data_IF_499158732534
#
_entry.id   IF_499158732534
#
_cell.length_a   1.000
_cell.length_b   1.000
_cell.length_c   1.000
_cell.angle_alpha   90.00
_cell.angle_beta   90.00
_cell.angle_gamma   90.00
#
_symmetry.space_group_name_H-M   'P 1'
#
loop_
_entity.id
_entity.type
_entity.pdbx_description
1 polymer ?
#
# COMPACT_ATOMS: atom_id res chain seq x y z
N UNK A 1 0.94 -16.62 10.74
CA UNK A 1 1.15 -15.48 11.66
C UNK A 1 -0.01 -14.44 11.99
N UNK A 2 -0.15 -13.67 12.66
CA UNK A 2 -1.26 -12.91 13.41
C UNK A 2 0.05 -11.61 13.64
N UNK A 3 -0.38 -10.11 13.90
CA UNK A 3 0.10 -9.37 14.48
C UNK A 3 -1.26 -8.36 15.10
N UNK A 4 -0.62 -8.52 16.45
CA UNK A 4 -1.85 -8.38 17.36
C UNK A 4 -2.30 -6.56 17.22
N UNK A 5 -3.90 -6.26 17.35
CA UNK A 5 -3.90 -4.53 17.12
C UNK A 5 -3.48 -3.76 18.08
N UNK A 6 -2.45 -4.15 19.00
CA UNK A 6 -1.95 -3.31 19.81
C UNK A 6 -0.72 -2.76 19.03
N UNK A 7 -0.16 -3.56 18.37
CA UNK A 7 1.14 -3.25 17.45
C UNK A 7 0.71 -1.71 16.69
N UNK A 8 1.70 -1.05 17.09
CA UNK A 8 1.72 0.40 16.29
C UNK A 8 3.27 0.32 15.80
N UNK A 9 3.48 0.97 14.54
CA UNK A 9 4.58 0.95 13.80
C UNK A 9 4.54 2.46 13.72
N UNK A 10 5.74 3.25 14.27
CA UNK A 10 5.84 4.47 14.11
C UNK A 10 6.76 5.09 13.22
N UNK A 11 6.94 5.52 12.12
CA UNK A 11 7.60 5.90 10.92
C UNK A 11 8.32 7.53 10.37
N UNK A 12 9.41 7.11 9.93
CA UNK A 12 9.84 8.49 9.76
C UNK A 12 10.57 8.08 8.31
N UNK A 13 11.02 8.91 7.48
CA UNK A 13 11.74 8.75 6.13
C UNK A 13 11.69 9.56 5.67
N UNK A 14 13.09 10.15 4.79
CA UNK A 14 13.24 11.56 4.32
C UNK A 14 13.68 11.33 2.94
N UNK A 15 14.99 10.15 2.84
CA UNK A 15 15.24 9.71 1.44
C UNK A 15 15.73 8.50 0.97
N UNK A 16 15.50 8.30 -0.18
CA UNK A 16 15.70 7.39 -0.71
C UNK A 16 14.80 6.15 -0.74
N UNK A 17 14.81 4.71 -1.02
CA UNK A 17 13.64 3.77 -1.64
C UNK A 17 12.88 3.24 -0.23
N UNK A 18 11.98 3.44 0.52
CA UNK A 18 11.40 3.34 1.87
C UNK A 18 10.61 2.10 1.94
N UNK A 19 10.68 1.02 2.22
CA UNK A 19 9.90 0.01 2.15
C UNK A 19 9.35 -0.62 3.78
N UNK A 20 8.28 -0.74 4.27
CA UNK A 20 7.43 -1.40 5.38
C UNK A 20 6.43 -2.05 5.35
N UNK A 21 6.79 -3.00 6.08
CA UNK A 21 5.57 -3.45 6.76
C UNK A 21 5.64 -4.61 7.99
N UNK A 22 4.18 -4.60 8.10
CA UNK A 22 4.25 -5.42 9.64
C UNK A 22 4.73 -6.84 9.15
N UNK A 23 4.58 -7.78 8.63
CA UNK A 23 5.28 -9.27 8.21
C UNK A 23 6.55 -8.85 7.14
N UNK A 24 6.54 -8.64 6.45
CA UNK A 24 7.91 -8.60 5.16
C UNK A 24 7.86 -7.06 4.66
N UNK A 25 9.19 -6.37 4.70
CA UNK A 25 9.33 -5.80 3.57
C UNK A 25 9.35 -6.24 1.98
N UNK A 26 9.92 -7.01 1.44
CA UNK A 26 9.75 -7.69 0.68
C UNK A 26 9.62 -9.08 0.13
N UNK A 27 8.53 -9.41 0.10
CA UNK A 27 7.59 -10.74 -0.57
C UNK A 27 8.15 -11.30 -1.85
N UNK A 28 9.06 -12.15 -1.31
CA UNK A 28 9.82 -12.93 -2.73
C UNK A 28 8.95 -14.45 -2.95
N UNK A 29 8.31 -14.73 -1.78
CA UNK A 29 7.50 -15.69 -1.69
C UNK A 29 6.18 -15.86 -1.59
N UNK A 30 5.86 -17.17 -1.00
CA UNK A 30 4.43 -17.20 -0.70
C UNK A 30 4.00 -17.26 0.96
N UNK A 31 3.32 -15.91 1.37
CA UNK A 31 2.54 -15.67 2.37
C UNK A 31 0.64 -16.31 2.25
N UNK A 32 0.89 -17.41 3.20
CA UNK A 32 -0.83 -17.62 3.39
C UNK A 32 -1.27 -17.73 4.55
N UNK A 33 -2.27 -17.29 4.70
CA UNK A 33 -3.33 -17.26 6.06
C UNK A 33 -2.13 -16.24 7.46
N UNK A 34 -1.55 -14.78 6.84
CA UNK A 34 -1.30 -14.18 7.38
C UNK A 34 -2.42 -13.11 7.86
N UNK A 35 -1.75 -12.54 9.10
CA UNK A 35 -3.03 -11.50 9.57
C UNK A 35 -2.31 -10.33 10.25
N UNK A 36 -2.52 -9.68 9.96
CA UNK A 36 -2.17 -8.04 10.41
C UNK A 36 -3.54 -7.23 10.58
N UNK A 37 -3.45 -6.91 12.42
CA UNK A 37 -4.16 -5.90 12.92
C UNK A 37 -3.82 -4.40 13.34
N UNK A 38 -2.29 -4.76 13.48
CA UNK A 38 -1.13 -3.63 13.82
C UNK A 38 -1.54 -2.24 12.81
N UNK A 39 -0.97 -1.20 13.46
CA UNK A 39 -1.58 0.14 12.45
C UNK A 39 -0.06 1.03 12.24
N UNK A 40 0.69 1.20 11.22
CA UNK A 40 1.14 1.82 10.68
C UNK A 40 0.86 3.58 10.64
N UNK A 41 2.06 4.59 10.98
CA UNK A 41 1.79 5.80 11.02
C UNK A 41 3.18 6.04 10.60
N UNK A 42 3.22 6.74 9.39
CA UNK A 42 4.07 7.67 8.57
C UNK A 42 4.16 8.90 8.53
N UNK A 43 5.61 9.20 8.99
CA UNK A 43 5.68 10.82 8.43
C UNK A 43 7.01 10.85 7.42
N UNK A 44 6.55 11.89 6.60
CA UNK A 44 7.98 12.36 6.26
C UNK A 44 8.00 14.14 5.93
N UNK A 45 8.44 14.47 6.29
CA UNK A 45 8.90 16.39 6.30
C UNK A 45 9.23 16.84 5.09
N UNK A 46 10.55 16.02 4.33
CA UNK A 46 10.70 16.19 2.98
C UNK A 46 10.50 15.26 2.29
N UNK A 47 10.69 14.44 1.45
CA UNK A 47 10.28 13.49 0.51
C UNK A 47 11.44 13.47 -0.67
N UNK A 48 12.49 12.54 -1.07
CA UNK A 48 13.51 11.98 -2.30
C UNK A 48 13.24 10.59 -2.09
N UNK A 49 12.38 10.39 -3.26
CA UNK A 49 12.45 8.68 -3.53
C UNK A 49 10.97 8.14 -3.52
N UNK A 50 10.94 6.98 -2.95
CA UNK A 50 9.49 6.32 -3.34
C UNK A 50 9.13 5.33 -2.20
N UNK A 51 8.61 5.75 -1.17
CA UNK A 51 7.72 5.23 -0.13
C UNK A 51 6.48 3.94 -0.44
N UNK A 52 6.92 2.61 -0.08
CA UNK A 52 6.06 1.59 -0.27
C UNK A 52 5.90 1.40 0.82
N UNK A 53 4.44 1.27 1.57
CA UNK A 53 3.80 1.13 2.83
C UNK A 53 2.60 -0.20 2.73
N UNK A 54 2.41 -1.48 3.27
CA UNK A 54 1.62 -2.42 3.22
C UNK A 54 1.36 -2.98 4.60
N UNK A 55 0.19 -3.29 4.77
CA UNK A 55 0.07 -4.43 6.38
C UNK A 55 0.57 -5.52 6.45
N UNK A 56 1.01 -5.89 4.69
CA UNK A 56 1.61 -7.40 5.42
C UNK A 56 2.73 -7.57 4.90
N UNK A 57 2.91 -6.34 3.73
CA UNK A 57 4.32 -6.58 2.83
C UNK A 57 4.16 -5.31 2.03
N UNK A 58 5.79 -4.20 2.25
CA UNK A 58 5.62 -3.22 1.14
C UNK A 58 5.78 -2.94 -0.06
N UNK A 59 6.59 -4.51 -0.47
CA UNK A 59 6.52 -4.89 -1.98
C UNK A 59 6.47 -6.23 -2.04
N UNK A 60 4.76 -6.64 -2.64
CA UNK A 60 4.88 -7.85 -3.25
C UNK A 60 5.26 -8.70 -4.80
N UNK A 61 6.11 -9.29 -4.78
CA UNK A 61 7.24 -10.00 -6.22
C UNK A 61 6.10 -11.56 -5.82
N UNK A 62 5.73 -12.18 -5.34
CA UNK A 62 5.35 -13.52 -5.36
C UNK A 62 3.68 -13.63 -4.95
N UNK A 63 3.42 -14.44 -4.30
CA UNK A 63 1.67 -14.88 -3.92
C UNK A 63 1.52 -14.69 -2.55
N UNK A 64 0.35 -13.71 -2.32
CA UNK A 64 -0.90 -13.20 -1.37
C UNK A 64 -1.24 -14.24 -1.59
N UNK A 65 -2.18 -15.24 -0.55
CA UNK A 65 -2.95 -15.80 -0.23
C UNK A 65 -3.81 -16.05 0.84
N UNK A 66 -5.21 -16.20 0.96
CA UNK A 66 -5.98 -16.39 2.51
C UNK A 66 -5.43 -15.33 3.21
N UNK A 67 -4.67 -14.19 3.04
CA UNK A 67 -4.03 -12.62 3.68
C UNK A 67 -5.25 -11.74 4.33
N UNK A 68 -4.87 -11.35 5.60
CA UNK A 68 -5.55 -10.43 6.06
C UNK A 68 -4.80 -9.14 7.04
N UNK A 69 -5.62 -8.02 6.45
CA UNK A 69 -4.92 -6.90 6.83
C UNK A 69 -6.21 -6.04 7.92
N UNK A 70 -6.54 -5.46 9.30
CA UNK A 70 -7.71 -4.86 9.50
C UNK A 70 -7.06 -3.63 10.36
N UNK A 71 -5.46 -3.67 10.15
CA UNK A 71 -4.71 -2.47 10.60
C UNK A 71 -4.96 -1.19 9.72
N UNK A 72 -5.02 0.00 10.27
CA UNK A 72 -5.25 1.14 9.35
C UNK A 72 -3.74 1.15 8.82
N UNK A 73 -3.60 2.48 8.18
CA UNK A 73 -2.19 2.71 7.31
C UNK A 73 -2.35 4.44 7.28
N UNK A 74 -1.73 4.97 8.17
CA UNK A 74 -1.47 6.43 7.97
C UNK A 74 -0.28 7.27 7.16
N UNK A 75 -0.29 7.89 6.45
CA UNK A 75 0.94 8.53 5.92
C UNK A 75 0.66 9.84 5.46
N UNK A 76 1.79 10.95 5.68
CA UNK A 76 1.47 12.23 5.45
C UNK A 76 2.93 12.26 4.86
N UNK A 77 3.21 13.29 3.84
CA UNK A 77 4.39 14.07 3.06
C UNK A 77 4.05 15.04 3.09
N UNK A 78 4.82 16.21 4.03
CA UNK A 78 4.72 17.45 4.17
C UNK A 78 5.29 18.36 3.46
N UNK A 79 5.89 17.59 2.56
CA UNK A 79 6.67 18.65 1.12
C UNK A 79 7.32 17.54 0.28
N UNK A 80 7.14 17.46 -0.67
CA UNK A 80 7.79 16.41 -1.68
C UNK A 80 9.05 17.31 -2.26
N UNK A 81 10.22 17.20 -2.61
CA UNK A 81 11.48 18.27 -3.18
C UNK A 81 11.47 17.84 -4.83
N UNK A 82 11.61 18.84 -5.29
CA UNK A 82 10.94 19.78 -6.48
C UNK A 82 11.45 18.15 -7.58
N UNK A 83 11.87 16.92 -7.01
CA UNK A 83 12.66 15.72 -7.89
C UNK A 83 11.11 15.16 -8.18
N UNK A 84 11.44 14.93 -9.81
CA UNK A 84 10.12 14.29 -10.18
C UNK A 84 10.41 12.99 -10.36
N UNK A 85 11.03 12.31 -9.19
CA UNK A 85 10.96 10.59 -9.11
C UNK A 85 10.81 10.45 -7.82
N UNK A 86 9.52 11.35 -7.12
CA UNK A 86 9.39 11.33 -5.98
C UNK A 86 8.09 10.56 -5.88
N UNK A 87 7.35 9.71 -4.77
CA UNK A 87 6.31 8.94 -5.46
C UNK A 87 6.00 7.99 -3.38
N UNK A 88 4.62 7.68 -3.86
CA UNK A 88 3.87 7.00 -2.84
C UNK A 88 3.00 5.81 -2.83
N UNK A 89 3.61 4.60 -2.36
CA UNK A 89 2.43 3.39 -2.85
C UNK A 89 2.25 3.25 -1.95
N UNK A 90 0.42 3.21 -1.20
CA UNK A 90 0.14 2.58 0.12
C UNK A 90 -1.19 1.77 -0.25
N UNK A 91 -1.17 0.33 0.34
CA UNK A 91 -2.22 -0.44 -0.31
C UNK A 91 -2.16 -1.28 1.36
N UNK A 92 -3.78 -2.07 1.49
CA UNK A 92 -3.89 -2.51 3.50
C UNK A 92 -2.97 -3.47 2.93
N UNK A 93 -2.99 -4.12 2.11
CA UNK A 93 -2.07 -5.60 2.11
C UNK A 93 -0.60 -4.98 1.43
N UNK A 94 -0.51 -4.55 0.53
CA UNK A 94 1.23 -4.37 -0.25
C UNK A 94 0.70 -2.86 -0.44
N UNK A 95 2.22 -2.01 -0.50
CA UNK A 95 2.20 -0.52 -0.95
C UNK A 95 2.12 -0.94 -2.63
N UNK A 96 3.22 -1.84 -3.05
CA UNK A 96 3.17 -2.52 -4.55
C UNK A 96 3.62 -3.44 -4.73
N UNK A 97 3.20 -3.84 -6.24
CA UNK A 97 3.58 -5.36 -6.94
C UNK A 97 4.47 -4.91 -7.69
N UNK A 98 5.22 -6.06 -7.98
CA UNK A 98 6.39 -5.79 -8.98
C UNK A 98 6.36 -6.94 -9.90
N UNK A 99 6.58 -7.68 -10.89
CA UNK A 99 6.46 -8.99 -11.47
C UNK A 99 8.68 -8.53 -11.28
N UNK A 100 8.93 -9.70 -10.99
CA UNK A 100 10.04 -10.52 -11.08
C UNK A 100 9.60 -11.83 -11.66
N UNK A 101 10.57 -12.75 -12.04
CA UNK A 101 10.52 -13.67 -13.28
C UNK A 101 9.37 -14.43 -13.02
N UNK A 102 8.33 -14.62 -11.69
CA UNK A 102 6.80 -15.34 -11.65
C UNK A 102 5.74 -14.15 -11.39
N UNK A 103 4.56 -14.27 -12.02
CA UNK A 103 3.76 -13.66 -11.64
C UNK A 103 3.23 -13.44 -10.54
N UNK A 104 3.31 -12.15 -9.92
CA UNK A 104 2.70 -12.07 -8.26
C UNK A 104 1.34 -12.21 -8.64
N UNK A 105 0.96 -12.16 -7.20
CA UNK A 105 -0.44 -12.56 -7.37
C UNK A 105 -1.58 -12.32 -5.91
N UNK A 106 -2.36 -12.08 -5.65
CA UNK A 106 -3.39 -12.19 -4.59
C UNK A 106 -4.63 -12.70 -4.60
N UNK A 107 -4.67 -13.60 -3.87
CA UNK A 107 -6.08 -14.46 -4.42
C UNK A 107 -6.56 -14.83 -2.56
N UNK A 108 -8.07 -14.44 -2.68
CA UNK A 108 -8.80 -14.25 -1.50
C UNK A 108 -8.24 -13.82 -0.83
N UNK A 109 -7.82 -12.68 -0.78
CA UNK A 109 -7.10 -11.50 0.28
C UNK A 109 -8.33 -10.49 0.54
N UNK A 110 -7.94 -10.18 1.73
CA UNK A 110 -8.80 -9.19 2.77
C UNK A 110 -8.28 -7.89 3.45
N UNK A 111 -8.64 -6.78 2.90
CA UNK A 111 -8.21 -5.66 3.97
C UNK A 111 -9.21 -5.07 4.52
N UNK A 112 -9.53 -4.87 6.10
CA UNK A 112 -10.77 -3.81 6.47
C UNK A 112 -9.89 -3.09 7.37
N UNK A 113 -8.43 -2.63 7.49
CA UNK A 113 -8.17 -1.90 8.03
C UNK A 113 -8.40 -0.05 6.85
N UNK A 114 -8.34 1.13 7.26
CA UNK A 114 -8.60 2.03 6.76
C UNK A 114 -7.14 2.99 6.19
N UNK A 115 -7.01 3.12 5.08
CA UNK A 115 -5.62 4.16 4.61
C UNK A 115 -6.04 5.31 4.77
N UNK A 116 -5.34 5.88 5.35
CA UNK A 116 -5.65 7.71 5.03
C UNK A 116 -3.90 8.23 4.58
N UNK A 117 -4.10 8.83 3.39
CA UNK A 117 -2.71 9.44 2.88
C UNK A 117 -2.95 10.83 2.92
N UNK A 118 -2.09 12.06 3.50
CA UNK A 118 -2.21 13.06 2.97
C UNK A 118 -0.85 13.38 2.58
N UNK A 119 -0.82 14.01 1.42
CA UNK A 119 0.56 14.37 0.68
C UNK A 119 0.32 15.27 -0.59
N UNK A 120 1.96 15.28 -0.75
CA UNK A 120 1.97 15.96 -2.65
C UNK A 120 3.13 15.82 -2.85
N UNK A 121 3.37 14.41 -3.37
CA UNK A 121 4.04 13.78 -4.10
C UNK A 121 4.04 14.00 -5.32
N UNK A 122 4.89 13.58 -6.45
CA UNK A 122 4.33 13.58 -8.10
C UNK A 122 3.86 12.23 -8.29
N UNK A 123 3.81 11.26 -7.96
CA UNK A 123 3.35 10.21 -7.67
C UNK A 123 2.36 9.07 -6.79
N UNK A 124 1.16 9.00 -6.63
CA UNK A 124 0.15 8.59 -5.40
C UNK A 124 -0.27 7.61 -5.94
N UNK A 125 0.03 6.14 -5.39
CA UNK A 125 -1.41 5.22 -5.76
C UNK A 125 -1.48 4.62 -4.01
N UNK A 126 -2.86 4.69 -4.27
CA UNK A 126 -3.18 4.41 -3.09
C UNK A 126 -4.48 3.60 -3.38
N UNK A 127 -4.63 2.48 -2.59
CA UNK A 127 -5.83 1.41 -2.82
C UNK A 127 -5.60 0.45 -1.93
N UNK A 128 -6.98 0.12 -1.56
CA UNK A 128 -7.61 -0.80 -0.50
C UNK A 128 -6.60 -2.25 -0.19
N UNK A 129 -6.19 -2.91 -1.20
CA UNK A 129 -5.83 -3.69 -1.33
C UNK A 129 -4.44 -3.99 -1.87
N UNK A 130 -4.22 -2.78 -2.88
CA UNK A 130 -2.48 -2.52 -3.80
C UNK A 130 -2.71 -1.51 -3.57
N UNK A 131 -1.73 -0.49 -3.31
CA UNK A 131 -1.49 0.71 -4.14
C UNK A 131 -1.12 0.69 -5.43
N UNK A 132 -0.20 0.10 -5.99
CA UNK A 132 -0.02 -0.35 -7.22
C UNK A 132 0.33 -1.60 -7.72
N UNK A 133 -0.13 -2.44 -8.43
CA UNK A 133 -0.50 -3.31 -9.22
C UNK A 133 0.43 -3.97 -10.51
N UNK A 134 1.39 -3.84 -10.69
CA UNK A 134 2.20 -4.18 -11.93
C UNK A 134 2.42 -5.26 -12.36
N UNK A 135 1.40 -5.79 -13.43
CA UNK A 135 2.09 -7.55 -13.72
C UNK A 135 1.39 -8.61 -12.46
N UNK A 136 0.52 -7.68 -11.57
CA UNK A 136 0.25 -8.63 -10.13
C UNK A 136 -1.15 -8.71 -10.46
N UNK A 137 -1.87 -10.15 -11.06
CA UNK A 137 -3.32 -10.64 -10.98
C UNK A 137 -3.84 -10.25 -9.35
N UNK A 138 -5.17 -10.01 -9.17
CA UNK A 138 -6.14 -10.41 -8.20
C UNK A 138 -7.20 -10.97 -8.50
N UNK A 139 -7.30 -11.28 -7.42
CA UNK A 139 -8.53 -12.48 -7.56
C UNK A 139 -9.25 -12.79 -6.17
N UNK A 140 -10.46 -12.29 -6.70
CA UNK A 140 -11.54 -13.12 -5.23
C UNK A 140 -11.08 -12.13 -4.01
N UNK A 141 -10.58 -11.16 -3.86
CA UNK A 141 -10.06 -9.83 -2.82
C UNK A 141 -10.98 -8.86 -2.75
N UNK A 142 -11.15 -8.71 -1.11
CA UNK A 142 -12.36 -7.47 -0.78
C UNK A 142 -11.59 -6.71 -0.26
N UNK A 143 -12.10 -4.97 -0.28
CA UNK A 143 -11.41 -4.01 0.62
C UNK A 143 -13.16 -3.88 1.31
N UNK A 144 -12.73 -3.61 2.33
CA UNK A 144 -14.24 -3.16 3.19
C UNK A 144 -13.39 -1.89 4.04
N UNK A 145 -12.01 -1.20 4.11
CA UNK A 145 -11.90 -0.09 4.70
C UNK A 145 -12.10 0.93 3.48
N UNK A 146 -11.84 2.04 4.66
CA UNK A 146 -12.43 3.27 3.62
C UNK A 146 -11.00 3.57 3.02
N UNK A 147 -10.78 3.73 2.19
CA UNK A 147 -9.87 4.42 1.12
C UNK A 147 -9.65 6.19 1.22
N UNK A 148 -9.06 6.95 1.89
CA UNK A 148 -8.58 8.44 1.89
C UNK A 148 -7.38 8.39 1.35
N UNK A 149 -7.35 9.76 0.19
CA UNK A 149 -6.30 9.97 -0.16
C UNK A 149 -6.78 11.89 -0.64
N UNK A 150 -5.57 12.63 -0.28
CA UNK A 150 -5.50 14.12 0.43
C UNK A 150 -4.65 14.72 -0.78
N UNK A 151 -4.40 15.53 -1.17
CA UNK A 151 -3.43 16.91 -1.49
C UNK A 151 -3.25 17.90 -0.71
N UNK A 152 -1.89 18.32 0.35
CA UNK A 152 -2.06 19.10 0.95
C UNK A 152 -1.38 20.70 -0.07
N UNK A 153 -2.30 21.82 0.40
CA UNK A 153 -2.33 22.84 0.03
C UNK A 153 -0.81 23.51 -0.47
N UNK A 154 -0.69 24.00 -1.54
CA UNK A 154 0.05 24.71 -1.95
C UNK A 154 1.25 23.62 -2.74
N UNK A 155 1.16 23.04 -3.02
CA UNK A 155 1.83 21.56 -3.44
C UNK A 155 1.85 21.45 -4.96
N UNK A 156 2.96 20.75 -5.37
CA UNK A 156 3.79 20.38 -6.52
C UNK A 156 2.33 19.65 -7.19
N UNK A 157 2.17 19.95 -9.07
CA UNK A 157 0.84 19.22 -9.76
C UNK A 157 0.87 17.43 -9.55
N UNK A 158 0.77 16.84 -8.81
CA UNK A 158 1.23 15.47 -8.03
C UNK A 158 -0.21 14.66 -8.83
N UNK A 159 -0.15 13.73 -9.07
CA UNK A 159 -1.27 12.73 -9.71
C UNK A 159 -1.57 11.64 -8.48
N UNK A 160 -2.51 12.06 -8.00
CA UNK A 160 -3.53 11.03 -7.17
C UNK A 160 -3.73 9.74 -7.88
N UNK A 161 -3.61 8.49 -7.42
CA UNK A 161 -4.47 7.50 -8.22
C UNK A 161 -4.93 6.77 -7.15
N UNK A 162 -6.14 6.80 -6.85
CA UNK A 162 -6.72 6.27 -6.15
C UNK A 162 -7.84 4.72 -6.01
N UNK A 163 -8.21 3.69 -5.49
CA UNK A 163 -8.98 2.89 -5.95
C UNK A 163 -9.18 2.20 -4.63
N UNK A 164 -10.56 1.95 -4.22
CA UNK A 164 -11.15 1.05 -3.07
C UNK A 164 -10.00 -0.08 -3.35
N UNK A 165 -10.01 -1.15 -4.28
CA UNK A 165 -9.40 -2.19 -4.83
C UNK A 165 -7.79 -1.88 -4.91
N UNK A 166 -7.18 -1.35 -5.62
CA UNK A 166 -6.02 -0.68 -6.20
C UNK A 166 -5.83 0.54 -6.67
N UNK A 167 -4.91 1.82 -6.51
CA UNK A 167 -4.81 2.66 -6.78
C UNK A 167 -4.26 2.76 -8.44
N UNK A 168 -3.68 1.52 -9.02
CA UNK A 168 -3.43 1.55 -10.45
C UNK A 168 -3.08 -0.16 -10.72
N UNK A 169 -3.52 -0.27 -11.92
CA UNK A 169 -3.33 -2.06 -12.22
C UNK A 169 -2.97 -1.60 -13.55
N UNK A 170 -1.82 -2.51 -13.90
CA UNK A 170 -1.99 -3.35 -15.57
C UNK A 170 -1.97 -4.91 -15.56
N UNK A 171 -2.91 -5.28 -14.48
CA UNK A 171 -3.15 -6.61 -14.40
C UNK A 171 -4.24 -7.04 -14.28
N UNK A 172 -5.21 -8.35 -14.39
CA UNK A 172 -6.14 -8.60 -14.62
C UNK A 172 -6.76 -8.56 -12.72
N UNK A 173 -7.94 -8.07 -12.88
CA UNK A 173 -9.00 -8.05 -11.14
C UNK A 173 -9.87 -8.81 -11.49
N UNK A 174 -9.91 -9.91 -11.03
CA UNK A 174 -11.32 -10.92 -10.95
C UNK A 174 -11.86 -10.89 -10.20
N UNK A 175 -13.50 -10.59 -9.77
CA UNK A 175 -14.26 -11.03 -8.77
C UNK A 175 -13.56 -10.46 -7.40
N UNK A 176 -13.54 -9.29 -6.92
CA UNK A 176 -12.80 -8.45 -6.47
C UNK A 176 -14.03 -7.40 -6.10
N UNK A 177 -14.21 -6.99 -4.50
CA UNK A 177 -15.19 -6.07 -4.15
C UNK A 177 -14.33 -5.11 -3.43
N UNK A 178 -15.24 -3.63 -4.41
CA UNK A 178 -14.91 -2.51 -2.56
C UNK A 178 -15.92 -2.69 -1.69
N UNK A 179 -16.20 -3.08 -0.26
CA UNK A 179 -17.31 -2.84 0.15
C UNK A 179 -16.80 -1.28 1.14
N UNK A 180 -16.14 -0.65 1.37
CA UNK A 180 -15.29 0.48 1.74
C UNK A 180 -15.93 2.20 1.05
N UNK A 181 -15.90 3.05 1.84
CA UNK A 181 -15.42 4.02 1.02
C UNK A 181 -14.11 4.82 0.63
#
# INVERSE_FOLDING_TARGET
>A
LRIDKSCVMKLSSNSGEFIRAFIVNVNSGTLRNCENYGSIKHRADALEGYIFLGGLCGINRYILIDCKNGGNIESEVVVATANKRSGVCIGGLAGSSRKNLKAASYIRCENSGNILYKGDTPYNFVGGVSGQSVKASMKWCINRGNVDATTLKGAMNGYIYMGGVTGHSNADIICCDNLGN
#
